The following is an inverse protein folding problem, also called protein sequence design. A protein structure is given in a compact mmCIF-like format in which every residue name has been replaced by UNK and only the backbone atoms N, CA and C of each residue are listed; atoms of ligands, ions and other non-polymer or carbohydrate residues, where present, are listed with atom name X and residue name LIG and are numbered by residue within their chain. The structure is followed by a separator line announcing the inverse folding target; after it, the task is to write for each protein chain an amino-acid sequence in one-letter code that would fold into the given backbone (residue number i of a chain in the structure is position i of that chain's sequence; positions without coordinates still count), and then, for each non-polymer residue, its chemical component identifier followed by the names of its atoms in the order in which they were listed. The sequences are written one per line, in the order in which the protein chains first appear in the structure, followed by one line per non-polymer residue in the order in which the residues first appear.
data_IF_005982320542
#
_entry.id   IF_005982320542
#
_cell.length_a   1.000
_cell.length_b   1.000
_cell.length_c   1.000
_cell.angle_alpha   90.00
_cell.angle_beta   90.00
_cell.angle_gamma   90.00
#
_symmetry.space_group_name_H-M   'P 1'
#
loop_
_entity.id
_entity.type
_entity.pdbx_description
1 polymer ?
#
# COMPACT_ATOMS: atom_id res chain seq x y z
N UNK A 1 -13.26 2.05 -6.33
CA UNK A 1 -12.03 2.51 -5.20
C UNK A 1 -12.57 3.92 -4.40
N UNK A 2 -12.64 3.11 -3.02
CA UNK A 2 -13.26 4.05 -1.62
C UNK A 2 -11.91 4.78 -1.31
N UNK A 3 -12.20 5.95 -0.67
CA UNK A 3 -11.29 7.10 -0.32
C UNK A 3 -10.20 6.19 0.51
N UNK A 4 -10.58 5.06 1.65
CA UNK A 4 -10.04 4.31 2.43
C UNK A 4 -8.81 3.75 1.97
N UNK A 5 -9.17 3.04 -0.02
CA UNK A 5 -8.30 2.61 -0.36
C UNK A 5 -6.90 3.57 -1.10
N UNK A 6 -7.78 4.74 -1.72
CA UNK A 6 -6.99 5.79 -1.79
C UNK A 6 -5.87 5.89 -0.45
N UNK A 7 -6.60 6.14 0.37
CA UNK A 7 -5.38 6.52 1.23
C UNK A 7 -4.74 5.52 1.94
N UNK A 8 -4.94 4.20 1.87
CA UNK A 8 -4.56 3.19 2.24
C UNK A 8 -2.80 2.89 0.85
N UNK A 9 -2.95 2.93 -0.33
CA UNK A 9 -2.42 3.48 -1.54
C UNK A 9 -1.29 4.38 -0.86
N UNK A 10 -2.02 5.70 -1.06
CA UNK A 10 -0.41 6.85 -0.90
C UNK A 10 0.34 6.26 0.33
N UNK A 11 -0.22 6.06 1.52
CA UNK A 11 0.56 5.37 2.25
C UNK A 11 1.94 4.52 1.96
N UNK A 12 1.22 3.33 1.38
CA UNK A 12 2.01 2.51 0.70
C UNK A 12 2.95 2.96 -0.08
N UNK A 13 2.89 4.27 -0.49
CA UNK A 13 3.65 4.39 -2.02
C UNK A 13 4.38 5.28 -1.21
N UNK A 14 4.33 6.10 -0.36
CA UNK A 14 5.18 6.99 0.59
C UNK A 14 6.01 6.45 1.54
N UNK A 15 5.79 4.80 2.14
CA UNK A 15 6.39 4.13 2.84
C UNK A 15 7.75 3.48 1.10
N UNK A 16 6.76 3.09 0.52
CA UNK A 16 7.84 2.90 -0.47
C UNK A 16 8.85 3.73 -1.14
N UNK A 17 8.48 4.79 -1.58
CA UNK A 17 9.59 5.96 -2.12
C UNK A 17 10.75 6.31 -0.80
N UNK A 18 10.32 6.05 0.49
CA UNK A 18 11.30 5.96 2.04
C UNK A 18 12.25 4.73 1.89
N UNK A 19 12.11 3.90 0.92
CA UNK A 19 12.67 2.14 0.75
C UNK A 19 12.11 1.55 2.13
N UNK A 20 11.00 1.91 2.67
CA UNK A 20 10.51 1.13 4.03
C UNK A 20 9.38 -0.12 3.75
N UNK A 21 9.53 -0.84 4.60
CA UNK A 21 8.00 -1.62 3.56
C UNK A 21 7.38 -1.52 4.49
N UNK A 22 5.87 -1.29 3.09
CA UNK A 22 4.78 -1.29 3.74
C UNK A 22 3.73 -2.02 4.20
N UNK A 23 4.22 -2.78 6.14
CA UNK A 23 3.18 -3.58 6.41
C UNK A 23 1.93 -2.64 6.86
N UNK A 24 1.20 -4.07 7.11
CA UNK A 24 -0.03 -3.17 7.49
C UNK A 24 0.01 -2.58 8.88
N UNK A 25 0.74 -3.08 9.49
CA UNK A 25 0.85 -1.81 10.72
C UNK A 25 1.37 -0.74 10.67
N UNK A 26 2.46 -0.74 9.68
CA UNK A 26 2.92 0.80 9.38
C UNK A 26 1.67 1.48 8.51
N UNK A 27 1.57 1.09 7.85
CA UNK A 27 -0.20 1.87 6.91
C UNK A 27 -0.88 2.03 8.10
N UNK A 28 -1.53 1.55 8.76
CA UNK A 28 -2.21 1.80 9.84
C UNK A 28 -1.54 3.09 10.75
N UNK A 29 -0.60 2.76 10.94
CA UNK A 29 0.04 3.51 11.76
C UNK A 29 0.35 5.24 10.95
N UNK A 30 0.34 4.91 10.47
CA UNK A 30 0.06 6.13 9.09
C UNK A 30 -0.98 6.72 8.47
N UNK A 31 -2.17 5.78 8.63
CA UNK A 31 -3.18 6.24 7.71
C UNK A 31 -4.54 6.35 9.49
N UNK A 32 -3.80 6.35 10.10
CA UNK A 32 -4.81 6.83 11.65
C UNK A 32 -5.84 5.28 11.26
N UNK A 33 -5.80 4.51 10.26
CA UNK A 33 -7.05 3.72 10.30
C UNK A 33 -7.09 2.15 11.01
N UNK A 34 -7.84 1.50 11.48
CA UNK A 34 -7.65 0.36 11.68
C UNK A 34 -6.96 -0.82 11.35
N UNK A 35 -5.92 -2.22 11.67
CA UNK A 35 -5.33 -2.58 10.84
C UNK A 35 -6.01 -3.64 10.27
N UNK A 36 -7.42 -3.85 10.24
CA UNK A 36 -8.43 -4.90 9.93
C UNK A 36 -9.12 -3.92 8.31
N UNK A 37 -8.96 -2.46 8.21
CA UNK A 37 -9.64 -2.08 6.91
C UNK A 37 -8.24 -1.89 6.40
N UNK A 38 -7.12 -2.27 6.73
CA UNK A 38 -6.08 -1.44 5.87
C UNK A 38 -5.82 -2.87 5.60
N UNK A 39 -5.91 -4.02 6.31
CA UNK A 39 -5.58 -4.86 5.52
C UNK A 39 -6.54 -5.35 4.31
N UNK A 40 -8.07 -5.30 4.83
CA UNK A 40 -8.72 -5.74 3.73
C UNK A 40 -8.84 -4.81 2.45
N UNK A 41 -8.25 -3.59 2.42
CA UNK A 41 -7.49 -2.14 1.29
C UNK A 41 -6.54 -2.91 0.90
N UNK A 42 -5.84 -3.47 1.54
CA UNK A 42 -4.42 -3.54 0.85
C UNK A 42 -4.37 -4.99 -0.12
N UNK A 43 -5.57 -5.99 0.18
CA UNK A 43 -5.80 -7.13 -0.31
C UNK A 43 -6.38 -6.67 -1.75
N UNK A 44 -7.42 -6.07 -1.38
CA UNK A 44 -8.47 -5.53 -2.51
C UNK A 44 -7.35 -4.75 -3.60
N UNK A 45 -6.70 -3.92 -3.15
CA UNK A 45 -5.87 -3.27 -3.96
C UNK A 45 -4.81 -4.02 -4.49
N UNK A 46 -4.04 -5.34 -4.05
CA UNK A 46 -3.38 -6.44 -4.48
C UNK A 46 -3.73 -7.11 -5.62
N UNK A 47 -5.66 -7.31 -5.47
CA UNK A 47 -6.17 -8.45 -6.18
C UNK A 47 -6.80 -7.34 -7.57
N UNK A 48 -6.60 -6.34 -7.09
CA UNK A 48 -6.23 -5.53 -8.62
C UNK A 48 -5.18 -4.83 -9.17
N UNK A 49 -4.16 -5.75 -8.91
CA UNK A 49 -3.01 -5.45 -9.76
C UNK A 49 -2.29 -4.07 -9.09
N UNK A 50 -2.17 -3.50 -8.62
CA UNK A 50 -1.72 -2.01 -8.19
C UNK A 50 -0.84 -2.20 -6.62
N UNK A 51 -1.07 -3.12 -6.05
CA UNK A 51 0.37 -3.53 -5.17
C UNK A 51 0.50 -4.77 -5.25
N UNK A 52 1.90 -5.32 -5.09
CA UNK A 52 2.52 -6.56 -4.79
C UNK A 52 2.82 -7.38 -3.74
N UNK A 53 1.98 -8.05 -2.84
CA UNK A 53 2.50 -8.72 -1.55
C UNK A 53 3.96 -9.38 -1.64
N UNK A 54 4.62 -8.86 -0.66
CA UNK A 54 6.20 -9.70 -0.72
C UNK A 54 6.81 -9.75 0.91
N UNK A 55 6.50 -10.91 0.95
CA UNK A 55 6.02 -11.57 2.60
C UNK A 55 5.09 -10.73 3.43
N UNK A 56 5.15 -9.95 4.14
CA UNK A 56 4.38 -9.82 5.22
C UNK A 56 4.39 -7.58 5.05
N UNK A 57 4.80 -7.52 3.67
CA UNK A 57 4.93 -6.27 3.20
C UNK A 57 4.45 -6.22 2.13
N UNK A 58 3.89 -4.66 1.82
CA UNK A 58 3.24 -4.32 -0.06
C UNK A 58 3.96 -3.42 -0.80
N UNK A 59 4.51 -3.82 -1.97
CA UNK A 59 5.12 -2.74 -2.61
C UNK A 59 4.23 -2.66 -3.76
N UNK A 60 4.30 -1.16 -4.38
CA UNK A 60 3.84 -1.04 -5.63
C UNK A 60 4.11 -2.07 -6.30
N UNK A 61 3.19 -2.13 -7.25
CA UNK A 61 3.64 -2.53 -8.66
C UNK A 61 4.34 -2.00 -9.53
N UNK A 62 4.48 -3.00 -10.10
CA UNK A 62 6.25 -1.68 -11.53
C UNK A 62 5.25 -1.13 -12.42
N UNK A 63 3.64 -1.10 -12.24
CA UNK A 63 2.46 -0.78 -13.40
C UNK A 63 2.88 0.96 -13.26
N UNK A 64 3.09 1.87 -11.77
CA UNK A 64 2.40 3.43 -11.48
C UNK A 64 3.61 3.96 -11.18
N UNK A 65 5.10 3.99 -11.50
CA UNK A 65 5.78 4.67 -10.89
C UNK A 65 7.04 4.75 -12.15
N UNK A 66 6.83 4.61 -13.40
CA UNK A 66 7.41 4.77 -14.28
C UNK A 66 8.47 6.26 -14.28
N UNK A 67 9.33 6.03 -13.68
CA UNK A 67 10.66 6.69 -13.67
C UNK A 67 11.50 5.82 -15.03
N UNK A 68 11.37 6.05 -15.89
CA UNK A 68 12.24 5.87 -16.95
C UNK A 68 13.20 7.04 -16.78
N UNK A 69 14.53 6.14 -16.44
CA UNK A 69 15.47 7.66 -16.31
C UNK A 69 16.41 7.65 -17.72
#
# INVERSE_FOLDING_TARGET
MTAADMTVYEAVAALNTKERPATAADVAAMTGLPEDDVRRCLTSLAEGGRLVPKGDAYTLGTHDWGLEY
#
